data_IF_692054033634
#
_entry.id   IF_692054033634
#
_cell.length_a   1.000
_cell.length_b   1.000
_cell.length_c   1.000
_cell.angle_alpha   90.00
_cell.angle_beta   90.00
_cell.angle_gamma   90.00
#
_symmetry.space_group_name_H-M   'P 1'
#
loop_
_entity.id
_entity.type
_entity.pdbx_description
1 polymer ?
#
# COMPACT_ATOMS: atom_id res chain seq x y z
N UNK A 1 -5.03 -14.52 -6.32
CA UNK A 1 -5.59 -13.26 -5.74
C UNK A 1 -6.44 -12.64 -7.09
N UNK A 2 -7.68 -12.14 -6.97
CA UNK A 2 -7.98 -10.92 -7.95
C UNK A 2 -7.65 -9.68 -7.15
N UNK A 3 -7.15 -8.62 -7.98
CA UNK A 3 -6.83 -7.36 -7.60
C UNK A 3 -8.05 -6.34 -7.59
N UNK A 4 -8.25 -5.36 -7.60
CA UNK A 4 -9.26 -4.44 -7.57
C UNK A 4 -8.55 -3.21 -6.90
N UNK A 5 -8.97 -2.43 -7.76
CA UNK A 5 -8.75 -0.69 -7.67
C UNK A 5 -10.19 -0.14 -7.04
N UNK A 6 -10.17 0.59 -5.97
CA UNK A 6 -10.74 1.27 -5.39
C UNK A 6 -10.50 2.97 -5.27
N UNK A 7 -11.22 3.63 -5.81
CA UNK A 7 -11.02 5.13 -5.72
C UNK A 7 -11.83 5.72 -4.88
N UNK A 8 -10.83 6.01 -3.59
CA UNK A 8 -11.92 7.23 -2.73
C UNK A 8 -11.88 8.56 -3.18
N UNK A 9 -12.63 9.30 -3.57
CA UNK A 9 -12.81 10.67 -3.46
C UNK A 9 -13.18 11.41 -2.15
N UNK A 10 -11.91 11.89 -1.78
CA UNK A 10 -12.20 12.99 -0.22
C UNK A 10 -13.29 14.29 -0.31
N UNK A 11 -14.12 14.22 0.39
CA UNK A 11 -15.25 15.43 0.02
C UNK A 11 -14.41 16.05 1.57
N UNK A 12 -13.84 16.04 2.29
CA UNK A 12 -13.06 16.73 3.02
C UNK A 12 -11.56 16.23 3.18
N UNK A 13 -10.96 17.16 4.29
CA UNK A 13 -9.59 16.60 4.73
C UNK A 13 -10.04 15.32 5.82
N UNK A 14 -8.70 14.22 5.81
CA UNK A 14 -8.60 13.07 6.96
C UNK A 14 -8.27 13.33 7.99
N UNK A 15 -7.98 12.68 8.89
CA UNK A 15 -7.78 12.97 10.54
C UNK A 15 -6.14 12.26 10.68
N UNK A 16 -6.21 11.45 9.49
CA UNK A 16 -5.64 10.07 9.82
C UNK A 16 -4.71 9.76 8.37
N UNK A 17 -4.03 9.47 8.59
CA UNK A 17 -3.62 8.14 6.85
C UNK A 17 -4.26 7.46 6.54
N UNK A 18 -4.86 7.15 5.59
CA UNK A 18 -5.56 5.71 4.93
C UNK A 18 -5.07 4.65 4.81
N UNK A 19 -4.33 4.07 6.33
CA UNK A 19 -3.29 2.85 5.74
C UNK A 19 -4.21 1.74 6.09
N UNK A 20 -3.69 0.56 5.40
CA UNK A 20 -4.20 -0.75 4.71
C UNK A 20 -5.38 -1.54 6.46
N UNK A 21 -4.78 -1.22 7.21
CA UNK A 21 -5.31 -2.12 8.62
C UNK A 21 -6.27 -0.93 9.21
N UNK A 22 -6.47 0.04 8.88
CA UNK A 22 -7.54 1.45 8.67
C UNK A 22 -8.77 0.91 7.96
N UNK A 23 -8.31 0.69 7.05
CA UNK A 23 -9.54 0.44 5.61
C UNK A 23 -10.36 -1.21 5.92
N UNK A 24 -9.37 -1.73 6.57
CA UNK A 24 -9.45 -3.41 6.80
C UNK A 24 -10.54 -3.11 8.05
N UNK A 25 -9.99 -2.58 9.16
CA UNK A 25 -11.35 -2.25 9.88
C UNK A 25 -12.84 -1.89 10.05
N UNK A 26 -12.41 -0.16 8.64
CA UNK A 26 -13.59 -0.33 8.57
C UNK A 26 -14.59 -1.09 7.46
N UNK A 27 -13.85 -1.67 6.72
CA UNK A 27 -14.75 -2.98 6.41
C UNK A 27 -15.03 -4.05 6.81
N UNK A 28 -14.29 -4.08 8.07
CA UNK A 28 -15.24 -5.52 9.19
C UNK A 28 -16.44 -4.70 10.14
N UNK A 29 -15.85 -3.26 10.23
CA UNK A 29 -17.33 -2.64 10.73
C UNK A 29 -18.63 -2.85 10.17
N UNK A 30 -18.87 -2.73 8.58
CA UNK A 30 -19.55 -2.31 7.57
C UNK A 30 -20.05 -3.86 7.15
N UNK A 31 -19.23 -5.01 7.69
CA UNK A 31 -19.78 -6.46 7.38
C UNK A 31 -20.19 -7.17 8.60
N UNK A 32 -20.22 -6.61 9.49
CA UNK A 32 -20.86 -6.12 11.24
C UNK A 32 -22.41 -5.85 11.22
N UNK A 33 -22.09 -4.69 10.75
CA UNK A 33 -23.24 -3.79 10.73
C UNK A 33 -24.57 -4.49 9.61
N UNK A 34 -24.01 -5.06 8.68
CA UNK A 34 -24.73 -5.99 7.62
C UNK A 34 -24.33 -7.14 7.43
N UNK A 35 -24.53 -7.98 7.81
CA UNK A 35 -24.54 -10.00 8.04
C UNK A 35 -24.59 -10.09 6.69
N UNK A 36 -25.44 -9.47 5.80
CA UNK A 36 -25.58 -10.01 4.00
C UNK A 36 -24.53 -10.08 3.36
N UNK A 37 -23.62 -9.31 3.48
CA UNK A 37 -22.34 -8.60 2.78
C UNK A 37 -21.39 -10.00 2.90
N UNK A 38 -21.71 -10.50 3.75
CA UNK A 38 -20.16 -11.93 3.66
C UNK A 38 -21.24 -13.04 4.12
N UNK A 39 -21.42 -13.95 3.32
CA UNK A 39 -21.89 -15.60 3.32
C UNK A 39 -21.23 -16.06 4.55
N UNK A 40 -22.40 -16.00 5.41
CA UNK A 40 -21.82 -16.77 7.16
C UNK A 40 -20.97 -15.24 8.06
N UNK A 41 -21.16 -14.41 7.78
CA UNK A 41 -20.98 -13.50 8.85
C UNK A 41 -19.35 -13.45 9.02
N UNK A 42 -19.05 -12.51 9.37
CA UNK A 42 -17.52 -11.81 9.45
C UNK A 42 -16.83 -12.90 10.64
N UNK A 43 -17.69 -13.66 11.56
CA UNK A 43 -16.95 -14.65 12.62
C UNK A 43 -16.27 -15.53 11.43
N UNK A 44 -16.94 -16.24 10.91
CA UNK A 44 -16.46 -17.39 10.17
C UNK A 44 -15.15 -17.30 9.43
N UNK A 45 -15.15 -15.75 8.68
CA UNK A 45 -14.35 -14.78 7.92
C UNK A 45 -12.92 -14.62 8.60
N UNK A 46 -13.13 -14.06 9.51
CA UNK A 46 -12.26 -13.89 10.59
C UNK A 46 -11.46 -15.20 10.85
N UNK A 47 -12.17 -15.72 11.61
CA UNK A 47 -11.87 -17.69 12.11
C UNK A 47 -11.07 -18.15 11.26
N UNK A 48 -11.07 -17.88 9.60
CA UNK A 48 -10.03 -18.84 9.24
C UNK A 48 -8.71 -17.68 8.26
N UNK A 49 -8.69 -16.70 8.49
CA UNK A 49 -7.81 -15.57 7.90
C UNK A 49 -6.81 -15.39 7.99
N UNK A 50 -6.18 -16.56 9.01
CA UNK A 50 -4.56 -16.46 8.94
C UNK A 50 -4.41 -17.78 8.20
N UNK A 51 -4.96 -18.64 7.59
CA UNK A 51 -4.84 -19.53 6.27
C UNK A 51 -5.39 -19.17 5.34
N UNK A 52 -6.68 -18.41 5.00
CA UNK A 52 -7.17 -18.08 3.83
C UNK A 52 -7.43 -16.38 4.12
N UNK A 53 -6.98 -16.13 3.72
CA UNK A 53 -7.15 -14.30 3.80
C UNK A 53 -8.19 -14.24 2.83
N UNK A 54 -9.54 -13.85 3.16
CA UNK A 54 -10.64 -13.23 2.19
C UNK A 54 -10.60 -12.28 1.15
N UNK A 55 -10.07 -11.22 1.97
CA UNK A 55 -9.58 -10.19 1.58
C UNK A 55 -8.36 -9.28 2.00
N UNK A 56 -7.44 -8.87 1.17
CA UNK A 56 -6.28 -7.99 1.73
C UNK A 56 -6.43 -6.61 1.22
N UNK A 57 -6.04 -5.59 1.94
CA UNK A 57 -6.18 -4.39 1.53
C UNK A 57 -4.65 -3.65 1.79
N UNK A 58 -4.34 -3.07 1.22
CA UNK A 58 -3.01 -2.39 0.88
C UNK A 58 -3.18 -0.74 1.40
N UNK A 59 -2.79 -0.14 2.02
CA UNK A 59 -2.55 1.43 2.22
C UNK A 59 -3.22 1.91 1.09
N UNK A 60 -3.67 3.25 1.52
CA UNK A 60 -4.26 3.74 0.01
C UNK A 60 -2.87 4.86 -0.27
N UNK A 61 -2.56 4.88 -1.04
CA UNK A 61 -2.21 5.76 -2.25
C UNK A 61 -2.73 6.69 -3.17
N UNK A 62 -2.04 7.99 -3.08
CA UNK A 62 -2.39 9.33 -4.19
C UNK A 62 -2.56 8.58 -5.73
N UNK A 63 -3.76 8.51 -6.32
CA UNK A 63 -3.48 8.81 -7.81
C UNK A 63 -3.61 10.24 -8.47
N UNK A 64 -2.82 10.69 -8.94
CA UNK A 64 -2.56 11.63 -9.83
C UNK A 64 -3.05 11.24 -11.19
N UNK A 65 -3.12 12.56 -11.58
CA UNK A 65 -3.32 12.86 -13.46
C UNK A 65 -2.39 13.59 -13.62
N UNK A 66 -2.45 13.49 -14.50
CA UNK A 66 -1.06 14.62 -15.23
C UNK A 66 -1.16 13.98 -17.16
N UNK A 67 -1.54 15.44 -17.80
CA UNK A 67 -1.80 15.42 -19.09
C UNK A 67 -2.65 14.05 -19.80
N UNK A 68 -3.89 14.16 -18.86
CA UNK A 68 -4.88 12.93 -18.92
C UNK A 68 -4.18 11.45 -19.19
N UNK A 69 -3.28 11.28 -18.30
CA UNK A 69 -2.19 10.19 -17.96
C UNK A 69 -2.17 9.80 -16.48
N UNK A 70 -2.72 8.57 -15.60
CA UNK A 70 -3.09 8.14 -14.58
C UNK A 70 -1.78 7.81 -14.11
N UNK A 71 -1.35 8.12 -12.94
CA UNK A 71 -0.24 7.33 -11.75
C UNK A 71 -0.43 7.61 -10.13
N UNK A 72 -0.12 6.48 -9.70
CA UNK A 72 0.27 6.52 -8.81
C UNK A 72 1.39 6.39 -7.73
N UNK A 73 1.39 7.26 -6.75
CA UNK A 73 2.47 7.71 -5.75
C UNK A 73 2.33 6.72 -4.83
N UNK A 74 3.62 5.66 -4.87
CA UNK A 74 3.67 4.37 -3.86
C UNK A 74 4.84 4.80 -3.03
N UNK A 75 4.18 4.41 -1.79
CA UNK A 75 6.08 4.08 -0.90
C UNK A 75 7.21 3.55 -1.64
N UNK A 76 7.90 4.34 -1.54
CA UNK A 76 9.80 3.59 -2.36
C UNK A 76 10.00 2.45 -1.31
N UNK A 77 10.02 1.01 -1.88
CA UNK A 77 10.13 -0.01 -1.00
C UNK A 77 11.69 0.25 -0.09
N UNK A 78 11.76 -0.29 0.93
CA UNK A 78 12.82 -0.40 1.85
C UNK A 78 13.45 -1.29 1.81
N UNK A 79 14.08 -1.64 0.04
CA UNK A 79 14.91 -1.79 -0.21
C UNK A 79 15.96 -1.49 0.01
N UNK A 80 17.58 -2.28 -0.03
CA UNK A 80 18.66 -1.61 -0.06
C UNK A 80 19.05 -0.83 -1.08
N UNK A 81 19.85 0.15 -1.03
CA UNK A 81 19.88 1.14 -1.63
C UNK A 81 20.82 0.42 -3.47
N UNK A 82 21.26 -0.03 -2.90
CA UNK A 82 21.98 -1.05 -4.44
C UNK A 82 21.48 -1.21 -5.43
N UNK A 83 19.88 -1.70 -4.69
CA UNK A 83 18.96 -2.54 -5.77
C UNK A 83 18.02 -1.64 -5.82
N UNK A 84 17.81 0.02 -5.62
CA UNK A 84 17.55 1.08 -5.97
C UNK A 84 18.14 1.85 -7.25
N UNK A 85 19.35 1.96 -6.46
CA UNK A 85 20.36 2.68 -7.39
C UNK A 85 21.22 1.77 -8.02
N UNK A 86 21.38 1.40 -8.61
CA UNK A 86 22.29 -0.03 -9.28
C UNK A 86 23.74 1.02 -9.44
N UNK A 87 24.92 0.18 -9.26
CA UNK A 87 25.88 1.35 -9.44
C UNK A 87 26.62 1.37 -10.81
N UNK A 88 27.18 2.29 -11.55
CA UNK A 88 27.54 2.97 -12.26
C UNK A 88 28.66 2.49 -12.77
N UNK A 89 29.76 2.04 -11.63
CA UNK A 89 31.28 2.23 -11.84
C UNK A 89 31.24 0.15 -11.04
N UNK A 90 32.19 0.28 -11.25
CA UNK A 90 33.05 -1.18 -10.39
C UNK A 90 34.10 -1.11 -9.43
N UNK A 91 34.46 0.47 -9.53
CA UNK A 91 35.13 0.66 -8.56
C UNK A 91 34.22 1.23 -7.23
N UNK A 92 34.89 0.45 -5.89
CA UNK A 92 34.02 0.42 -5.08
C UNK A 92 34.36 1.77 -4.02
N UNK A 93 35.32 2.96 -4.60
CA UNK A 93 35.43 4.36 -3.97
C UNK A 93 34.08 4.76 -3.79
N UNK A 94 33.99 4.91 -5.89
CA UNK A 94 33.09 5.59 -6.43
C UNK A 94 31.40 4.92 -5.72
N UNK A 95 31.58 3.79 -5.75
CA UNK A 95 30.24 3.06 -6.07
C UNK A 95 30.00 3.94 -4.05
N UNK A 96 30.89 3.71 -2.76
CA UNK A 96 29.91 4.68 -1.72
C UNK A 96 30.11 5.92 -1.36
N UNK A 97 30.68 6.36 -2.72
CA UNK A 97 30.24 7.85 -2.91
C UNK A 97 29.22 7.86 -3.37
N UNK A 98 28.12 7.20 -4.50
CA UNK A 98 27.07 7.34 -5.08
C UNK A 98 25.97 6.99 -3.96
N UNK A 99 26.16 6.08 -3.04
CA UNK A 99 25.31 5.66 -2.29
C UNK A 99 25.46 6.22 -0.98
N UNK A 100 26.52 7.28 -0.79
CA UNK A 100 26.30 8.21 0.45
C UNK A 100 24.97 9.56 -0.16
N UNK A 101 25.69 9.92 -1.40
CA UNK A 101 24.63 10.48 -2.03
C UNK A 101 23.17 10.13 -2.34
N UNK A 102 23.17 9.21 -2.60
CA UNK A 102 21.47 8.56 -2.93
C UNK A 102 20.63 8.58 -1.28
N UNK A 103 21.57 8.16 -0.11
CA UNK A 103 20.99 8.13 1.23
C UNK A 103 20.51 9.53 1.55
N UNK A 104 20.78 10.43 1.00
CA UNK A 104 20.37 12.06 1.34
C UNK A 104 19.47 12.43 0.64
N UNK A 105 18.88 11.65 -0.38
CA UNK A 105 17.36 11.86 -1.09
C UNK A 105 16.47 10.54 -0.70
N UNK A 106 16.52 10.30 0.83
CA UNK A 106 15.50 8.99 1.25
C UNK A 106 15.15 10.13 2.33
#
# INVERSE_FOLDING_TARGET
MKLYEIIIKPVSGFGTPLKGDTIFGHFCWQAAYDASLLNGGLDKWIACYRERPFAVFSSAWPKLVDNGKFFYAFKRPDLPLSFLFPPLSDDRKKVFEELKENKKKK
#
